data_IF_958456447308
#
_entry.id   IF_958456447308
#
_cell.length_a   1.000
_cell.length_b   1.000
_cell.length_c   1.000
_cell.angle_alpha   90.00
_cell.angle_beta   90.00
_cell.angle_gamma   90.00
#
_symmetry.space_group_name_H-M   'P 1'
#
loop_
_entity.id
_entity.type
_entity.pdbx_description
1 polymer ?
#
# COMPACT_ATOMS: atom_id res chain seq x y z
N UNK A 1 -9.79 -13.61 -17.19
CA UNK A 1 -8.73 -13.48 -17.04
C UNK A 1 -8.73 -12.85 -15.51
N UNK A 2 -7.82 -12.69 -14.87
CA UNK A 2 -7.86 -12.13 -13.09
C UNK A 2 -8.03 -10.15 -13.44
N UNK A 3 -8.50 -9.54 -13.29
CA UNK A 3 -8.39 -8.12 -13.20
C UNK A 3 -7.48 -7.80 -12.12
N UNK A 4 -6.46 -6.96 -12.22
CA UNK A 4 -5.91 -6.31 -11.09
C UNK A 4 -5.49 -4.95 -12.08
N UNK A 5 -5.25 -4.00 -10.33
CA UNK A 5 -5.51 -2.56 -10.38
C UNK A 5 -4.23 -2.88 -9.69
N UNK A 6 -3.13 -1.78 -10.12
CA UNK A 6 -1.92 -1.14 -8.83
C UNK A 6 -2.17 0.18 -9.34
N UNK A 7 -1.97 0.61 -8.33
CA UNK A 7 -1.82 2.18 -7.79
C UNK A 7 -0.42 2.67 -7.43
N UNK A 8 0.25 3.62 -7.52
CA UNK A 8 1.31 3.94 -7.32
C UNK A 8 2.51 3.00 -8.35
N UNK A 9 1.78 3.14 -9.82
CA UNK A 9 2.54 2.25 -10.78
C UNK A 9 3.88 2.72 -11.76
N UNK A 10 4.02 3.61 -11.49
CA UNK A 10 5.34 4.49 -11.99
C UNK A 10 6.58 4.48 -10.69
N UNK A 11 6.41 3.67 -9.14
CA UNK A 11 7.38 3.71 -8.66
C UNK A 11 8.52 2.38 -9.23
N UNK A 12 9.41 2.00 -8.53
CA UNK A 12 10.13 1.20 -8.54
C UNK A 12 9.31 -0.23 -8.58
N UNK A 13 8.89 -0.83 -7.36
CA UNK A 13 8.10 -1.81 -7.33
C UNK A 13 6.65 -1.75 -7.99
N UNK A 14 5.72 -0.46 -8.14
CA UNK A 14 4.86 -0.64 -9.08
C UNK A 14 4.93 -1.08 -10.65
N UNK A 15 6.19 -0.28 -11.23
CA UNK A 15 6.46 -1.12 -12.51
C UNK A 15 7.12 -2.32 -13.02
N UNK A 16 7.67 -2.36 -12.06
CA UNK A 16 8.33 -4.28 -12.32
C UNK A 16 6.96 -5.10 -11.95
N UNK A 17 5.85 -4.81 -10.88
CA UNK A 17 4.66 -5.49 -10.76
C UNK A 17 3.67 -5.09 -11.95
N UNK A 18 3.83 -3.93 -12.69
CA UNK A 18 3.50 -4.29 -14.20
C UNK A 18 3.65 -4.84 -15.32
N UNK A 19 4.93 -4.67 -15.47
CA UNK A 19 5.84 -5.39 -15.60
C UNK A 19 5.72 -7.14 -16.28
N UNK A 20 6.01 -7.28 -14.60
CA UNK A 20 5.82 -8.97 -14.89
C UNK A 20 4.40 -9.58 -14.68
N UNK A 21 3.50 -9.19 -14.31
CA UNK A 21 2.10 -9.79 -14.41
C UNK A 21 1.53 -9.34 -15.80
N UNK A 22 1.21 -8.42 -16.72
CA UNK A 22 0.89 -8.17 -17.42
C UNK A 22 0.67 -8.91 -18.46
N UNK A 23 1.55 -10.29 -18.85
CA UNK A 23 1.86 -10.96 -19.66
C UNK A 23 0.76 -12.39 -18.92
N UNK A 24 0.67 -12.37 -17.60
CA UNK A 24 -0.44 -12.97 -17.61
C UNK A 24 -1.69 -13.08 -16.31
N UNK A 25 -1.90 -11.36 -16.54
CA UNK A 25 -3.56 -11.09 -16.42
C UNK A 25 -3.98 -9.55 -16.76
N UNK A 26 -4.88 -9.44 -16.36
CA UNK A 26 -5.19 -8.03 -17.24
C UNK A 26 -4.93 -6.70 -15.75
N UNK A 27 -3.95 -6.15 -16.37
CA UNK A 27 -3.69 -5.27 -15.48
C UNK A 27 -4.12 -4.03 -15.76
N UNK A 28 -4.25 -3.35 -15.00
CA UNK A 28 -4.71 -2.07 -15.22
C UNK A 28 -3.85 -1.35 -14.06
N UNK A 29 -2.74 -0.41 -14.74
CA UNK A 29 -1.84 0.64 -14.23
C UNK A 29 -2.25 2.03 -13.93
N UNK A 30 -2.37 2.47 -12.81
CA UNK A 30 -2.34 4.17 -12.38
C UNK A 30 -1.59 4.73 -11.74
N UNK A 31 -0.79 5.62 -12.17
CA UNK A 31 0.35 6.77 -11.57
C UNK A 31 -0.21 7.79 -11.04
N UNK A 32 0.64 8.49 -10.21
CA UNK A 32 -0.07 9.52 -8.81
C UNK A 32 -0.60 10.20 -9.37
N UNK A 33 -0.53 10.90 -10.61
CA UNK A 33 -0.91 12.27 -11.33
C UNK A 33 -2.54 11.24 -12.02
N UNK A 34 -2.65 10.22 -12.12
CA UNK A 34 -4.16 9.91 -12.20
C UNK A 34 -4.61 9.30 -11.33
N UNK A 35 -4.30 8.57 -10.32
CA UNK A 35 -4.70 8.24 -9.49
C UNK A 35 -4.41 8.58 -7.59
N UNK A 36 -4.11 9.56 -7.17
CA UNK A 36 -3.85 9.89 -5.84
C UNK A 36 -4.41 8.89 -4.53
N UNK A 37 -3.91 7.99 -3.94
CA UNK A 37 -4.35 7.60 -2.86
C UNK A 37 -5.06 8.32 -1.93
N UNK A 38 -4.56 9.52 -1.83
CA UNK A 38 -5.59 10.37 -0.56
C UNK A 38 -6.70 10.69 -1.38
N UNK A 39 -6.86 10.99 -2.40
CA UNK A 39 -8.01 10.98 -3.05
C UNK A 39 -9.16 10.45 -2.63
N UNK A 40 -10.21 9.89 -2.05
CA UNK A 40 -10.85 8.86 -1.40
C UNK A 40 -12.01 8.66 -2.60
N UNK A 41 -12.26 10.00 -3.00
CA UNK A 41 -13.48 10.17 -3.99
C UNK A 41 -12.93 9.73 -4.96
N UNK A 42 -12.11 9.65 -5.81
CA UNK A 42 -11.46 9.34 -7.23
C UNK A 42 -10.78 8.10 -7.58
N UNK A 43 -10.73 7.30 -6.01
CA UNK A 43 -10.30 5.74 -5.36
C UNK A 43 -11.62 5.11 -5.69
N UNK A 44 -12.45 5.82 -4.68
CA UNK A 44 -13.85 4.98 -5.01
C UNK A 44 -13.96 4.60 -6.66
N UNK A 45 -14.52 5.90 -7.18
CA UNK A 45 -15.08 6.28 -8.55
C UNK A 45 -14.20 5.15 -9.06
N UNK A 46 -12.82 4.96 -9.55
CA UNK A 46 -12.02 4.21 -10.34
C UNK A 46 -12.29 2.72 -9.80
N UNK A 47 -11.94 2.77 -8.88
CA UNK A 47 -12.20 0.76 -7.84
C UNK A 47 -13.24 0.27 -8.74
N UNK A 48 -14.44 1.03 -8.05
CA UNK A 48 -16.19 0.78 -8.55
C UNK A 48 -16.12 0.76 -9.93
N UNK A 49 -15.55 1.61 -10.89
CA UNK A 49 -15.59 1.46 -12.11
C UNK A 49 -15.32 0.17 -13.00
N UNK A 50 -13.78 -0.15 -12.81
CA UNK A 50 -13.16 -0.77 -12.87
C UNK A 50 -13.64 -2.28 -12.47
N UNK A 51 -13.54 -2.69 -11.62
CA UNK A 51 -14.54 -4.02 -10.48
C UNK A 51 -13.36 -4.78 -10.38
N UNK A 52 -11.93 -4.35 -9.83
CA UNK A 52 -10.75 -5.32 -9.81
C UNK A 52 -10.51 -6.73 -9.08
N UNK A 53 -10.28 -7.72 -9.09
CA UNK A 53 -10.29 -9.28 -8.44
C UNK A 53 -9.21 -8.32 -7.44
N UNK A 54 -8.36 -7.70 -7.68
CA UNK A 54 -7.15 -7.39 -6.61
C UNK A 54 -6.80 -6.27 -6.89
N UNK A 55 -6.55 -5.45 -5.70
CA UNK A 55 -5.76 -4.30 -6.01
C UNK A 55 -4.49 -4.29 -5.08
N UNK A 56 -3.21 -3.81 -5.92
CA UNK A 56 -2.21 -3.73 -5.61
C UNK A 56 -1.79 -2.20 -5.35
N UNK A 57 -1.55 -1.92 -4.05
CA UNK A 57 -1.24 -0.89 -3.27
C UNK A 57 0.51 -0.52 -3.59
N UNK A 58 1.15 0.11 -4.54
CA UNK A 58 2.31 -0.01 -4.50
C UNK A 58 2.91 2.06 -4.00
N UNK A 59 1.87 2.73 -3.96
CA UNK A 59 1.88 4.07 -3.65
C UNK A 59 2.16 4.12 -2.15
N UNK A 60 3.17 4.90 -1.38
CA UNK A 60 4.08 5.41 -0.25
C UNK A 60 4.96 6.91 -0.41
N UNK A 61 4.59 7.19 0.63
CA UNK A 61 5.66 8.22 0.70
C UNK A 61 7.22 7.31 1.31
N UNK A 62 8.60 7.49 0.47
CA UNK A 62 9.29 6.64 0.66
C UNK A 62 10.75 7.66 0.99
N UNK A 63 10.31 8.90 1.47
CA UNK A 63 11.62 9.88 1.31
C UNK A 63 11.71 9.90 3.07
N UNK A 64 12.75 8.49 3.68
CA UNK A 64 12.84 8.46 4.98
C UNK A 64 13.13 9.21 5.68
N UNK A 65 14.40 9.64 5.20
CA UNK A 65 14.73 11.37 6.16
C UNK A 65 13.87 12.34 6.29
N UNK A 66 13.26 12.95 5.05
CA UNK A 66 12.45 14.16 4.88
C UNK A 66 10.87 13.37 6.07
N UNK A 67 10.52 12.14 6.01
CA UNK A 67 9.20 12.31 6.70
C UNK A 67 9.49 12.84 8.18
N UNK A 68 10.45 13.09 8.64
CA UNK A 68 10.91 13.45 10.02
C UNK A 68 10.11 14.68 10.17
N UNK A 69 10.10 15.45 8.92
CA UNK A 69 9.34 16.66 9.02
C UNK A 69 8.50 17.15 8.46
N UNK A 70 8.45 16.17 6.99
CA UNK A 70 6.73 15.98 6.86
C UNK A 70 5.98 15.14 7.08
N UNK A 71 5.74 14.79 8.36
CA UNK A 71 4.68 13.60 9.14
C UNK A 71 3.93 13.95 8.57
N UNK A 72 3.04 14.72 8.33
CA UNK A 72 1.64 15.22 7.62
C UNK A 72 1.46 14.84 6.49
N UNK A 73 2.51 14.55 5.36
CA UNK A 73 2.75 14.18 4.06
C UNK A 73 2.65 12.76 4.37
N UNK A 74 4.24 12.06 5.41
CA UNK A 74 4.31 10.76 5.18
C UNK A 74 2.32 9.75 5.67
N UNK A 75 1.84 10.42 7.03
CA UNK A 75 0.51 10.07 7.33
C UNK A 75 -0.33 10.10 6.03
N UNK A 76 -0.94 10.89 5.31
CA UNK A 76 -1.51 11.25 4.60
C UNK A 76 -1.58 10.08 3.07
N UNK A 77 -0.10 9.41 3.01
CA UNK A 77 0.15 9.27 1.98
C UNK A 77 -0.07 7.50 2.67
N UNK A 78 0.73 6.97 3.64
CA UNK A 78 0.82 6.10 4.17
C UNK A 78 0.00 5.00 4.82
N UNK A 79 -0.53 6.06 5.56
CA UNK A 79 -2.16 5.42 6.28
C UNK A 79 -3.21 5.86 5.62
N UNK A 80 -3.58 7.38 5.41
CA UNK A 80 -4.75 7.68 4.95
C UNK A 80 -4.88 6.99 3.52
N UNK A 81 -3.81 7.14 2.97
CA UNK A 81 -3.97 6.43 1.61
C UNK A 81 -4.03 4.77 1.61
N UNK A 82 -3.40 4.14 1.94
CA UNK A 82 -4.02 2.76 2.48
C UNK A 82 -4.62 2.97 2.63
N UNK A 83 -5.59 3.11 3.56
CA UNK A 83 -6.98 3.03 4.33
C UNK A 83 -8.02 3.34 3.14
N UNK A 84 -7.97 4.39 2.33
CA UNK A 84 -8.68 4.96 1.10
C UNK A 84 -8.66 3.62 -0.11
N UNK A 85 -7.50 3.45 -0.53
CA UNK A 85 -7.63 2.06 -1.47
C UNK A 85 -8.19 0.70 -0.89
N UNK A 86 -7.48 0.30 0.53
CA UNK A 86 -8.49 -0.90 1.09
C UNK A 86 -9.59 -0.45 1.55
N UNK A 87 -10.28 0.78 2.03
CA UNK A 87 -12.26 0.49 2.21
C UNK A 87 -12.64 0.73 0.71
N UNK A 88 -12.40 1.50 -0.40
CA UNK A 88 -12.42 1.41 -1.82
C UNK A 88 -12.83 -0.12 -2.36
N UNK A 89 -11.61 -0.84 -2.30
CA UNK A 89 -11.52 -2.43 -2.72
C UNK A 89 -12.54 -3.32 -1.95
N UNK A 90 -12.66 -3.48 -1.00
CA UNK A 90 -13.58 -3.80 -0.33
C UNK A 90 -14.96 -3.69 -0.27
N UNK A 91 -15.41 -2.45 -0.98
CA UNK A 91 -16.77 -2.02 -1.50
C UNK A 91 -17.02 -3.18 -2.21
N UNK A 92 -16.40 -3.48 -3.33
CA UNK A 92 -16.01 -4.38 -4.83
C UNK A 92 -15.97 -6.23 -4.68
N UNK A 93 -15.18 -5.90 -3.08
CA UNK A 93 -14.99 -7.87 -3.21
C UNK A 93 -13.90 -7.60 -3.45
N UNK A 94 -12.46 -6.50 -3.99
CA UNK A 94 -11.45 -6.85 -4.34
C UNK A 94 -10.04 -7.48 -2.95
N UNK A 95 -9.49 -8.36 -3.29
CA UNK A 95 -8.44 -8.18 -2.41
C UNK A 95 -7.44 -7.48 -2.47
N UNK A 96 -6.96 -7.10 -1.06
CA UNK A 96 -5.47 -6.09 -1.29
C UNK A 96 -4.32 -6.50 -0.56
N UNK A 97 -3.46 -5.61 -1.57
CA UNK A 97 -1.77 -6.39 -1.59
C UNK A 97 -1.23 -4.93 -1.10
N UNK A 98 -1.00 -4.41 0.33
CA UNK A 98 -0.12 -3.48 0.73
C UNK A 98 1.18 -4.29 1.06
N UNK A 99 2.32 -3.11 0.86
CA UNK A 99 3.84 -3.81 0.63
C UNK A 99 3.86 -2.63 1.45
N UNK A 100 4.40 -2.94 3.34
CA UNK A 100 5.36 -2.34 4.05
C UNK A 100 6.77 -2.45 4.22
N UNK A 101 7.08 -2.45 5.26
CA UNK A 101 8.47 -2.09 5.42
C UNK A 101 9.11 -2.79 6.40
N UNK A 102 10.32 -3.58 6.87
CA UNK A 102 11.46 -3.97 7.63
C UNK A 102 11.61 -2.36 8.73
N UNK A 103 11.32 -1.35 7.99
CA UNK A 103 11.47 -0.17 9.67
C UNK A 103 9.65 -0.65 10.99
N UNK A 104 9.17 -1.11 10.57
CA UNK A 104 8.44 -1.36 11.43
C UNK A 104 9.06 -2.18 12.64
N UNK A 105 10.03 -2.82 12.90
CA UNK A 105 10.81 -3.48 13.83
C UNK A 105 11.37 -2.09 14.42
N UNK A 106 12.52 -2.51 15.54
CA UNK A 106 13.27 -1.56 16.49
C UNK A 106 14.85 -1.70 16.00
N UNK A 107 15.10 -2.68 15.46
CA UNK A 107 16.23 -3.05 14.70
C UNK A 107 17.28 -3.93 15.79
N UNK A 108 16.52 -4.27 17.01
CA UNK A 108 17.25 -4.75 18.05
C UNK A 108 18.08 -6.12 18.30
N UNK A 109 16.93 -6.56 17.20
CA UNK A 109 17.17 -8.30 17.14
C UNK A 109 18.62 -8.93 16.81
N UNK A 110 18.85 -9.77 17.53
CA UNK A 110 19.98 -11.01 16.92
C UNK A 110 20.02 -11.85 16.13
N UNK A 111 18.61 -11.60 15.87
CA UNK A 111 18.27 -12.91 14.88
C UNK A 111 17.21 -12.72 13.81
N UNK A 112 17.13 -13.20 12.52
CA UNK A 112 16.02 -12.67 11.95
C UNK A 112 14.91 -12.39 12.34
N UNK A 113 13.99 -11.07 12.37
CA UNK A 113 12.55 -10.96 12.68
C UNK A 113 11.68 -12.30 11.57
N UNK A 114 10.63 -12.49 12.20
CA UNK A 114 9.61 -13.43 11.89
C UNK A 114 8.23 -12.70 12.35
N UNK A 115 7.14 -13.11 11.13
CA UNK A 115 5.70 -12.17 11.23
C UNK A 115 5.48 -11.94 12.26
N UNK A 116 5.26 -12.86 13.39
CA UNK A 116 4.92 -12.29 14.59
C UNK A 116 5.48 -12.12 15.64
N UNK A 117 6.62 -11.21 15.28
CA UNK A 117 7.83 -10.72 15.85
C UNK A 117 7.55 -8.83 16.31
N UNK A 118 7.60 -8.64 17.93
CA UNK A 118 6.51 -7.14 17.65
C UNK A 118 7.06 -6.21 17.43
N UNK A 119 6.57 -5.05 17.00
CA UNK A 119 6.97 -4.21 16.33
C UNK A 119 7.22 -3.04 17.26
N UNK A 120 7.90 -2.39 16.45
CA UNK A 120 8.63 -1.40 17.34
C UNK A 120 9.08 0.17 16.42
N UNK A 121 8.76 0.99 15.80
CA UNK A 121 9.22 1.87 14.64
C UNK A 121 9.78 2.83 15.34
N UNK A 122 11.31 2.65 14.59
CA UNK A 122 12.06 4.16 15.72
C UNK A 122 11.97 5.60 14.55
N UNK A 123 11.27 5.14 13.58
CA UNK A 123 11.57 6.79 12.70
C UNK A 123 9.84 7.14 11.91
N UNK A 124 9.77 7.79 11.69
CA UNK A 124 8.32 8.55 11.86
C UNK A 124 7.65 7.62 10.20
N UNK A 125 8.24 6.90 9.62
CA UNK A 125 8.28 6.10 8.07
C UNK A 125 8.13 5.26 8.42
N UNK A 126 9.04 4.28 9.53
CA UNK A 126 8.65 3.48 9.62
C UNK A 126 7.06 3.53 10.62
N UNK A 127 6.75 4.25 11.81
CA UNK A 127 5.61 4.17 12.29
C UNK A 127 4.77 4.67 10.98
N UNK A 128 4.29 5.46 10.20
CA UNK A 128 3.02 5.40 9.40
C UNK A 128 3.60 4.30 8.26
N UNK A 129 4.33 3.60 8.14
CA UNK A 129 3.91 2.26 7.17
C UNK A 129 3.30 1.51 8.05
N UNK A 130 3.48 1.48 9.56
CA UNK A 130 2.91 0.37 10.83
C UNK A 130 1.63 0.32 10.99
N UNK A 131 0.94 1.64 10.75
CA UNK A 131 0.39 2.37 11.24
C UNK A 131 -0.85 2.11 9.53
N UNK A 132 -0.58 2.23 8.16
CA UNK A 132 -0.82 1.98 6.92
C UNK A 132 -1.11 0.43 7.28
N UNK A 133 -0.25 -0.51 8.32
CA UNK A 133 -0.76 -2.15 7.75
C UNK A 133 -1.65 -2.17 8.64
N UNK A 134 -2.14 -1.25 9.86
CA UNK A 134 -3.18 -1.57 11.00
C UNK A 134 -4.57 -0.69 9.95
N UNK A 135 -3.98 0.26 9.23
CA UNK A 135 -5.61 0.77 8.13
C UNK A 135 -6.48 -0.42 7.65
N UNK A 136 -4.94 -1.02 6.76
CA UNK A 136 -5.41 -1.62 5.84
C UNK A 136 -6.29 -3.27 6.29
N UNK A 137 -5.36 -3.67 7.53
CA UNK A 137 -6.25 -4.42 7.89
C UNK A 137 -7.51 -4.06 8.75
N UNK A 138 -7.79 -3.48 9.39
CA UNK A 138 -9.89 -2.72 9.88
C UNK A 138 -10.10 -2.50 8.82
N UNK A 139 -9.81 -1.79 7.72
CA UNK A 139 -10.51 -1.67 6.29
C UNK A 139 -11.08 -2.48 5.66
N UNK A 140 -9.86 -3.82 5.15
CA UNK A 140 -10.54 -4.67 4.53
C UNK A 140 -9.83 -5.73 4.77
N UNK A 141 -10.78 -6.93 4.83
CA UNK A 141 -10.34 -8.28 6.02
C UNK A 141 -9.93 -9.58 4.98
N UNK A 142 -9.80 -9.33 3.39
CA UNK A 142 -9.43 -9.97 2.68
C UNK A 142 -8.30 -9.13 1.97
N UNK A 143 -6.91 -9.30 2.83
CA UNK A 143 -5.84 -8.48 2.55
C UNK A 143 -4.56 -9.27 2.87
N UNK A 144 -3.43 -8.94 2.03
CA UNK A 144 -2.01 -9.00 2.30
C UNK A 144 -1.34 -8.19 2.32
N UNK A 145 -0.51 -8.64 3.40
CA UNK A 145 0.69 -7.13 3.83
C UNK A 145 2.00 -8.15 3.96
N UNK A 146 2.65 -7.26 2.93
CA UNK A 146 4.26 -7.70 2.72
C UNK A 146 4.91 -6.34 3.24
N UNK A 147 5.69 -7.03 3.99
CA UNK A 147 7.31 -6.02 4.40
C UNK A 147 8.74 -6.95 3.64
N UNK A 148 8.90 -5.76 3.41
CA UNK A 148 10.15 -6.23 2.07
C UNK A 148 11.35 -5.01 2.85
#
# INVERSE_FOLDING_TARGET
MMKLLVVGADGQLGSDVVRLLSPTVDVTARVMDELDVTDRAALREAIEASHPEVVVNCAAYTAVDRAETEQDAAYRVNVLGARNVAQAAQRVGARVVYFSTDYVFDGTASTPYDEEAPTGPLSIYGRTKLQGEQATREANPDHLILRL
#
